data_IF_575770770863
#
_entry.id   IF_575770770863
#
_cell.length_a   1.000
_cell.length_b   1.000
_cell.length_c   1.000
_cell.angle_alpha   90.00
_cell.angle_beta   90.00
_cell.angle_gamma   90.00
#
_symmetry.space_group_name_H-M   'P 1'
#
loop_
_entity.id
_entity.type
_entity.pdbx_description
1 polymer ?
#
# COMPACT_ATOMS: atom_id res chain seq x y z
N UNK A 1 9.09 -5.67 -6.45
CA UNK A 1 8.26 -4.91 -5.25
C UNK A 1 6.77 -4.84 -5.60
N UNK A 2 5.78 -5.20 -4.61
CA UNK A 2 4.36 -5.30 -5.42
C UNK A 2 3.21 -4.43 -4.08
N UNK A 3 2.69 -3.76 -4.26
CA UNK A 3 1.71 -2.68 -3.32
C UNK A 3 0.26 -2.86 -3.75
N UNK A 4 -0.30 -2.89 -2.68
CA UNK A 4 -2.03 -3.04 -2.90
C UNK A 4 -2.72 -1.94 -3.10
N UNK A 5 -3.31 -1.56 -4.08
CA UNK A 5 -4.39 -0.44 -3.81
C UNK A 5 -5.77 -0.80 -3.94
N UNK A 6 -6.63 -0.14 -2.96
CA UNK A 6 -8.38 -0.63 -3.09
C UNK A 6 -8.88 0.81 -3.22
N UNK A 7 -10.37 0.62 -3.29
CA UNK A 7 -11.52 1.59 -3.85
C UNK A 7 -12.07 1.71 -2.29
N UNK A 8 -12.02 0.28 -2.09
CA UNK A 8 -12.93 -0.01 -0.85
C UNK A 8 -11.65 -0.71 0.19
N UNK A 9 -12.08 0.28 1.51
CA UNK A 9 -10.95 0.03 2.41
C UNK A 9 -11.71 -1.18 3.89
N UNK A 10 -11.29 -1.90 4.10
CA UNK A 10 -11.24 -2.87 5.40
C UNK A 10 -9.90 -2.85 5.93
N UNK A 11 -9.91 -2.92 7.58
CA UNK A 11 -9.14 -3.27 8.87
C UNK A 11 -8.33 -5.19 7.95
N UNK A 12 -9.21 -5.85 7.70
CA UNK A 12 -9.12 -7.39 6.99
C UNK A 12 -8.65 -7.44 6.11
N UNK A 13 -8.74 -6.25 4.52
CA UNK A 13 -8.18 -6.02 3.54
C UNK A 13 -6.65 -5.98 3.52
N UNK A 14 -7.07 -4.57 4.60
CA UNK A 14 -5.07 -4.59 4.73
C UNK A 14 -4.38 -5.34 4.93
N UNK A 15 -5.13 -6.11 6.28
CA UNK A 15 -3.83 -7.29 7.30
C UNK A 15 -3.95 -8.47 6.07
N UNK A 16 -4.95 -8.75 5.33
CA UNK A 16 -4.39 -10.14 4.32
C UNK A 16 -3.72 -9.49 3.69
N UNK A 17 -3.33 -8.23 2.75
CA UNK A 17 -2.45 -7.58 1.83
C UNK A 17 -0.87 -7.83 2.43
N UNK A 18 -0.63 -7.60 3.34
CA UNK A 18 0.56 -7.67 4.23
C UNK A 18 0.90 -8.94 4.95
N UNK A 19 -0.39 -10.09 4.86
CA UNK A 19 0.26 -11.63 5.49
C UNK A 19 0.62 -12.15 3.86
N UNK A 20 -0.37 -11.26 2.80
CA UNK A 20 0.07 -12.40 1.32
C UNK A 20 1.49 -11.73 0.73
N UNK A 21 2.23 -10.74 1.49
CA UNK A 21 3.62 -10.57 1.42
C UNK A 21 4.30 -9.06 0.25
N UNK A 22 2.57 -8.26 0.42
CA UNK A 22 3.13 -6.96 -0.23
C UNK A 22 3.51 -6.08 0.57
N UNK A 23 4.40 -4.89 0.04
CA UNK A 23 5.42 -4.34 0.14
C UNK A 23 4.71 -3.10 0.93
N UNK A 24 3.56 -2.64 0.47
CA UNK A 24 2.15 -1.48 0.86
C UNK A 24 0.83 -1.83 0.64
N UNK A 25 0.64 -1.07 1.36
CA UNK A 25 -1.54 -0.91 1.28
C UNK A 25 -1.27 0.54 1.23
N UNK A 26 -2.52 0.89 0.51
CA UNK A 26 -2.97 2.05 -0.47
C UNK A 26 -4.25 2.59 -0.71
N UNK A 27 -5.30 2.99 0.67
CA UNK A 27 -6.73 2.74 0.28
C UNK A 27 -6.94 4.50 -0.69
N UNK A 28 -7.84 3.99 -1.21
CA UNK A 28 -8.22 5.50 -2.42
C UNK A 28 -9.02 6.35 -1.08
N UNK A 29 -9.24 7.92 -1.39
CA UNK A 29 -8.80 8.69 -2.42
C UNK A 29 -6.78 8.40 -2.02
N UNK A 30 -5.49 8.27 -2.94
CA UNK A 30 -4.26 7.97 -2.68
C UNK A 30 -4.38 9.87 -1.93
N UNK A 31 -3.33 9.38 -0.88
CA UNK A 31 -2.84 10.92 -0.39
C UNK A 31 -1.30 10.73 -1.19
N UNK A 32 -1.41 11.93 -2.11
CA UNK A 32 -0.17 12.05 -3.05
C UNK A 32 1.01 11.73 -2.69
N UNK A 33 1.50 12.79 -1.25
CA UNK A 33 2.41 12.97 -0.67
C UNK A 33 3.05 11.70 -0.44
N UNK A 34 2.18 10.73 0.41
CA UNK A 34 2.69 10.17 1.17
C UNK A 34 2.76 8.64 0.61
N UNK A 35 2.07 8.63 -0.86
CA UNK A 35 2.35 7.22 -1.97
C UNK A 35 3.54 7.54 -2.68
N UNK A 36 4.15 8.81 -2.49
CA UNK A 36 5.27 8.86 -3.56
C UNK A 36 6.42 8.77 -2.41
N UNK A 37 6.46 9.13 -1.44
CA UNK A 37 6.86 8.70 -0.58
C UNK A 37 7.61 6.96 0.48
N UNK A 38 6.52 6.40 0.60
CA UNK A 38 6.74 4.61 0.32
C UNK A 38 7.34 4.46 -0.86
N UNK A 39 6.46 4.51 -2.33
CA UNK A 39 7.18 4.52 -3.44
C UNK A 39 8.16 4.37 -3.51
N UNK A 40 9.08 5.71 -3.38
CA UNK A 40 10.50 6.05 -3.14
C UNK A 40 11.37 4.87 -2.29
N UNK A 41 10.61 4.98 -1.44
CA UNK A 41 11.39 4.08 0.17
C UNK A 41 11.31 2.54 -0.51
N UNK A 42 10.11 2.04 -0.63
CA UNK A 42 10.39 0.51 -1.37
C UNK A 42 11.39 0.50 -2.57
N UNK A 43 11.64 1.32 -3.35
CA UNK A 43 12.90 0.85 -4.69
C UNK A 43 13.88 1.32 -4.77
N UNK A 44 13.87 1.91 -3.04
CA UNK A 44 14.98 2.13 -2.58
C UNK A 44 15.89 0.68 -2.00
N UNK A 45 15.13 -0.45 -1.41
CA UNK A 45 15.60 -1.30 -0.88
C UNK A 45 15.83 -2.43 -1.91
#
# INVERSE_FOLDING_TARGET
PCVAMTAFHTPELRQRAMTDGFNAYFPKPLDRTRFLGEIDRILAD
#
